data_IF_951162507963
#
_entry.id   IF_951162507963
#
_cell.length_a   1.000
_cell.length_b   1.000
_cell.length_c   1.000
_cell.angle_alpha   90.00
_cell.angle_beta   90.00
_cell.angle_gamma   90.00
#
_symmetry.space_group_name_H-M   'P 1'
#
loop_
_entity.id
_entity.type
_entity.pdbx_description
1 polymer ?
#
# COMPACT_ATOMS: atom_id res chain seq x y z
N UNK A 1 -46.11 58.41 -45.09
CA UNK A 1 -46.90 58.67 -43.92
C UNK A 1 -46.64 57.57 -43.20
N UNK A 2 -45.56 57.63 -41.94
CA UNK A 2 -45.30 57.14 -40.88
C UNK A 2 -46.35 57.22 -39.84
N UNK A 3 -46.52 55.85 -39.15
CA UNK A 3 -47.82 55.68 -38.17
C UNK A 3 -46.50 56.39 -37.02
N UNK A 4 -47.88 57.12 -36.30
CA UNK A 4 -47.23 58.10 -35.36
C UNK A 4 -48.32 57.11 -34.91
N UNK A 5 -47.63 55.60 -34.27
CA UNK A 5 -48.57 54.76 -33.40
C UNK A 5 -48.92 55.55 -31.78
N UNK A 6 -49.46 55.56 -30.76
CA UNK A 6 -49.28 56.30 -29.23
C UNK A 6 -48.70 55.46 -29.27
N UNK A 7 -47.31 56.27 -28.21
CA UNK A 7 -46.20 55.90 -27.62
C UNK A 7 -46.43 54.97 -26.42
N UNK A 8 -47.33 54.87 -25.60
CA UNK A 8 -48.02 53.85 -24.50
C UNK A 8 -47.97 52.25 -25.25
N UNK A 9 -48.68 52.29 -26.44
CA UNK A 9 -48.72 50.68 -26.87
C UNK A 9 -47.41 50.07 -27.19
N UNK A 10 -46.81 50.58 -27.40
CA UNK A 10 -45.22 50.54 -27.79
C UNK A 10 -44.23 50.04 -26.79
N UNK A 11 -44.73 50.80 -25.51
CA UNK A 11 -44.06 50.66 -24.31
C UNK A 11 -44.79 49.07 -23.54
N UNK A 12 -46.22 49.28 -23.66
CA UNK A 12 -46.98 48.06 -23.30
C UNK A 12 -47.01 46.65 -23.68
N UNK A 13 -46.24 46.89 -24.99
CA UNK A 13 -46.06 45.71 -25.76
C UNK A 13 -44.88 45.20 -25.42
N UNK A 14 -43.94 46.11 -25.02
CA UNK A 14 -42.23 45.88 -24.92
C UNK A 14 -42.38 45.03 -23.69
N UNK A 15 -43.38 45.70 -22.37
CA UNK A 15 -43.44 45.15 -21.02
C UNK A 15 -44.15 43.32 -21.43
N UNK A 16 -45.01 43.04 -22.03
CA UNK A 16 -45.19 41.90 -22.33
C UNK A 16 -44.11 40.54 -22.91
N UNK A 17 -43.75 41.35 -24.05
CA UNK A 17 -42.67 40.80 -24.72
C UNK A 17 -41.64 40.34 -23.89
N UNK A 18 -40.87 41.72 -22.95
CA UNK A 18 -39.98 41.14 -21.84
C UNK A 18 -40.66 40.02 -20.85
N UNK A 19 -41.81 40.14 -20.45
CA UNK A 19 -42.58 38.92 -19.53
C UNK A 19 -42.45 37.78 -20.26
N UNK A 20 -42.86 37.45 -21.84
CA UNK A 20 -42.49 35.80 -22.51
C UNK A 20 -40.92 35.81 -22.28
N UNK A 21 -40.31 36.80 -22.73
CA UNK A 21 -38.50 36.14 -22.62
C UNK A 21 -38.32 35.77 -21.62
N UNK A 22 -38.55 35.91 -20.54
CA UNK A 22 -38.03 35.97 -19.19
C UNK A 22 -38.75 34.59 -18.52
N UNK A 23 -39.83 34.61 -18.94
CA UNK A 23 -40.62 33.09 -18.29
C UNK A 23 -39.79 32.18 -19.77
N UNK A 24 -40.13 32.15 -20.81
CA UNK A 24 -38.83 31.37 -21.66
C UNK A 24 -37.64 30.70 -21.19
N UNK A 25 -37.08 31.95 -21.02
CA UNK A 25 -35.45 31.94 -20.23
C UNK A 25 -35.24 31.16 -18.85
N UNK A 26 -36.50 31.20 -18.68
CA UNK A 26 -36.66 30.67 -17.11
C UNK A 26 -36.82 28.85 -17.26
N UNK A 27 -37.90 28.97 -17.85
CA UNK A 27 -37.95 27.09 -18.59
C UNK A 27 -36.46 26.63 -18.77
N UNK A 28 -35.87 27.22 -19.63
CA UNK A 28 -34.67 26.79 -20.48
C UNK A 28 -34.03 26.61 -19.27
N UNK A 29 -33.96 28.05 -18.19
CA UNK A 29 -32.50 27.72 -17.29
C UNK A 29 -32.93 26.65 -16.51
N UNK A 30 -34.34 26.15 -16.04
CA UNK A 30 -34.72 24.82 -15.21
C UNK A 30 -34.28 24.03 -15.88
N UNK A 31 -34.30 23.57 -17.19
CA UNK A 31 -34.27 22.70 -18.27
C UNK A 31 -32.65 22.27 -17.98
N UNK A 32 -32.06 23.54 -18.26
CA UNK A 32 -30.51 23.10 -17.90
C UNK A 32 -30.30 22.37 -16.73
N UNK A 33 -30.93 23.37 -15.54
CA UNK A 33 -30.11 22.73 -14.55
C UNK A 33 -30.93 21.41 -14.02
N UNK A 34 -31.96 20.79 -14.40
CA UNK A 34 -32.18 19.83 -14.39
C UNK A 34 -31.48 18.73 -15.29
N UNK A 35 -30.83 19.13 -16.80
CA UNK A 35 -30.12 18.22 -16.95
C UNK A 35 -28.52 18.03 -16.34
N UNK A 36 -28.31 19.45 -16.09
CA UNK A 36 -26.58 19.35 -15.07
C UNK A 36 -26.96 18.71 -14.09
N UNK A 37 -28.13 18.13 -13.15
CA UNK A 37 -28.47 17.98 -11.65
C UNK A 37 -28.70 16.20 -12.06
N UNK A 38 -28.77 15.86 -13.27
CA UNK A 38 -29.13 14.59 -13.52
C UNK A 38 -27.67 14.26 -14.26
N UNK A 39 -26.68 14.85 -14.73
CA UNK A 39 -25.42 14.49 -15.14
C UNK A 39 -24.35 14.23 -13.57
N UNK A 40 -25.02 15.25 -12.44
CA UNK A 40 -24.47 15.34 -11.18
C UNK A 40 -24.75 13.90 -11.00
N UNK A 41 -25.85 13.12 -10.88
CA UNK A 41 -26.39 12.18 -10.48
C UNK A 41 -25.61 11.13 -10.97
N UNK A 42 -25.04 11.00 -12.34
CA UNK A 42 -23.92 10.34 -12.98
C UNK A 42 -22.90 9.91 -12.17
N UNK A 43 -22.23 10.97 -11.53
CA UNK A 43 -21.16 10.72 -10.75
C UNK A 43 -21.37 10.76 -9.15
N UNK A 44 -22.28 10.65 -8.93
CA UNK A 44 -22.84 10.49 -7.76
C UNK A 44 -23.47 8.83 -7.63
N UNK A 45 -23.29 8.17 -8.55
CA UNK A 45 -23.35 6.77 -8.67
C UNK A 45 -22.25 5.87 -8.75
N UNK A 46 -20.75 6.73 -9.21
CA UNK A 46 -19.54 6.38 -8.97
C UNK A 46 -19.11 6.14 -7.58
N UNK A 47 -19.31 7.14 -6.78
CA UNK A 47 -19.11 7.23 -5.58
C UNK A 47 -19.03 6.03 -4.70
N UNK A 48 -20.82 5.62 -4.58
CA UNK A 48 -21.53 4.42 -4.31
C UNK A 48 -20.59 3.03 -4.50
N UNK A 49 -20.65 2.83 -6.12
CA UNK A 49 -19.26 2.02 -6.02
C UNK A 49 -18.10 1.73 -5.46
N UNK A 50 -17.17 2.85 -5.11
CA UNK A 50 -16.29 2.86 -4.41
C UNK A 50 -16.72 2.40 -3.17
N UNK A 51 -17.30 3.25 -2.50
CA UNK A 51 -17.94 2.61 -1.05
C UNK A 51 -18.25 1.90 -0.77
N UNK A 52 -19.17 0.92 -1.96
CA UNK A 52 -18.92 -0.94 -1.88
C UNK A 52 -17.84 -1.35 -1.81
N UNK A 53 -16.74 -1.26 -2.42
CA UNK A 53 -15.98 -2.21 -2.71
C UNK A 53 -15.17 -1.59 -0.93
N UNK A 54 -14.67 -0.30 -0.71
CA UNK A 54 -14.12 -0.17 0.69
C UNK A 54 -15.11 -1.20 1.85
N UNK A 55 -16.34 -0.98 1.57
CA UNK A 55 -16.99 -1.73 3.00
C UNK A 55 -16.50 -3.49 2.69
N UNK A 56 -16.63 -4.18 1.40
CA UNK A 56 -16.48 -5.06 1.43
C UNK A 56 -14.51 -5.21 1.77
N UNK A 57 -13.92 -4.85 1.72
CA UNK A 57 -12.57 -4.66 1.78
C UNK A 57 -12.48 -4.80 4.04
N UNK A 58 -13.18 -3.36 4.13
CA UNK A 58 -13.22 -3.21 5.89
C UNK A 58 -14.30 -4.93 6.38
N UNK A 59 -15.27 -4.80 5.89
CA UNK A 59 -15.82 -7.00 6.31
C UNK A 59 -14.63 -7.79 5.84
N UNK A 60 -13.81 -7.73 5.09
CA UNK A 60 -12.68 -9.27 4.93
C UNK A 60 -11.37 -8.83 6.16
N UNK A 61 -11.20 -7.47 6.40
CA UNK A 61 -10.15 -7.45 7.70
C UNK A 61 -10.84 -7.82 8.86
N UNK A 62 -12.04 -7.26 9.40
CA UNK A 62 -13.03 -7.28 10.17
C UNK A 62 -13.48 -9.02 10.39
N UNK A 63 -13.02 -10.00 9.27
CA UNK A 63 -13.57 -11.29 9.58
C UNK A 63 -11.97 -11.81 9.67
N UNK A 64 -10.88 -11.66 8.83
CA UNK A 64 -9.52 -11.70 9.11
C UNK A 64 -9.17 -11.60 10.98
N UNK A 65 -9.67 -10.57 11.35
CA UNK A 65 -9.34 -10.23 12.93
C UNK A 65 -10.23 -11.12 13.78
N UNK A 66 -11.24 -11.39 13.79
CA UNK A 66 -12.18 -12.65 14.33
C UNK A 66 -11.46 -13.75 14.38
N UNK A 67 -11.16 -13.76 12.84
CA UNK A 67 -10.38 -15.52 13.13
C UNK A 67 -9.18 -15.38 13.52
N UNK A 68 -8.57 -14.18 14.05
CA UNK A 68 -7.11 -14.15 14.95
C UNK A 68 -7.37 -14.39 16.55
N UNK A 69 -8.43 -13.61 16.69
CA UNK A 69 -9.23 -13.33 18.23
C UNK A 69 -9.69 -14.80 18.45
N UNK A 70 -9.97 -15.77 17.47
CA UNK A 70 -10.24 -17.44 17.92
C UNK A 70 -9.22 -18.05 18.30
N UNK A 71 -7.83 -17.79 17.61
CA UNK A 71 -6.69 -18.48 17.46
C UNK A 71 -6.39 -17.73 18.95
N UNK A 72 -6.15 -16.75 19.50
CA UNK A 72 -5.69 -15.87 20.40
C UNK A 72 -6.70 -17.11 21.68
N UNK A 73 -7.74 -17.15 21.52
CA UNK A 73 -8.73 -17.60 22.86
C UNK A 73 -8.83 -19.11 22.64
N UNK A 74 -7.86 -19.48 21.84
CA UNK A 74 -8.08 -20.86 21.56
C UNK A 74 -6.38 -21.45 22.19
N UNK A 75 -5.40 -20.62 22.03
CA UNK A 75 -3.93 -20.82 22.82
C UNK A 75 -4.01 -20.25 24.50
N UNK A 76 -4.96 -19.38 24.70
CA UNK A 76 -5.32 -19.42 25.92
C UNK A 76 -5.79 -20.33 26.63
N UNK A 77 -6.62 -20.88 26.33
CA UNK A 77 -7.53 -22.06 26.78
C UNK A 77 -6.83 -23.52 26.50
N UNK A 78 -5.70 -23.74 25.46
CA UNK A 78 -4.87 -24.40 25.68
C UNK A 78 -3.57 -24.50 27.10
N UNK A 79 -3.11 -22.87 26.92
CA UNK A 79 -1.93 -22.69 28.31
C UNK A 79 -2.68 -23.01 29.23
N UNK A 80 -4.15 -22.71 29.98
CA UNK A 80 -4.67 -22.72 30.83
C UNK A 80 -4.71 -23.93 31.33
N UNK A 81 -5.26 -25.28 30.62
CA UNK A 81 -4.83 -26.55 30.88
C UNK A 81 -3.34 -26.84 30.95
N UNK A 82 -2.46 -26.85 30.46
CA UNK A 82 -1.29 -27.30 30.38
C UNK A 82 -0.72 -26.42 32.11
N UNK A 83 -1.12 -25.10 31.93
CA UNK A 83 -0.80 -24.84 33.45
C UNK A 83 -1.69 -25.40 34.53
N UNK A 84 -3.05 -25.28 34.84
CA UNK A 84 -3.47 -26.70 35.62
C UNK A 84 -2.69 -28.16 35.59
N UNK A 85 -1.92 -28.52 34.61
CA UNK A 85 -1.75 -29.71 34.82
C UNK A 85 -0.59 -29.64 35.52
N UNK A 86 0.89 -28.57 35.35
CA UNK A 86 1.61 -28.62 35.75
C UNK A 86 1.16 -28.15 37.07
N UNK A 87 0.62 -27.33 37.60
CA UNK A 87 0.05 -27.31 38.98
C UNK A 87 -0.27 -28.41 39.49
N UNK A 88 -0.90 -29.24 39.21
CA UNK A 88 -1.78 -30.89 39.27
C UNK A 88 -0.22 -32.08 39.70
N UNK A 89 0.63 -31.47 39.05
CA UNK A 89 1.94 -32.31 39.05
C UNK A 89 2.88 -32.31 40.35
N UNK A 90 2.76 -31.07 40.51
CA UNK A 90 3.74 -30.18 41.46
C UNK A 90 2.76 -30.21 42.82
N UNK A 91 1.45 -30.68 43.11
CA UNK A 91 0.84 -30.85 44.21
C UNK A 91 0.77 -32.62 44.09
N UNK A 92 1.69 -33.01 43.59
CA UNK A 92 1.87 -34.69 44.07
C UNK A 92 3.34 -34.88 45.08
N UNK A 93 2.75 -34.96 46.56
CA UNK A 93 3.78 -35.80 47.36
C UNK A 93 4.31 -37.25 47.12
N UNK A 94 5.47 -37.08 46.10
CA UNK A 94 5.76 -38.18 46.57
C UNK A 94 7.22 -38.89 47.24
N UNK A 95 7.04 -39.77 48.63
CA UNK A 95 7.91 -39.36 49.46
C UNK A 95 8.11 -41.52 49.29
N UNK A 96 10.10 -41.15 49.09
CA UNK A 96 11.01 -42.29 49.29
C UNK A 96 10.41 -43.87 48.26
N UNK A 97 11.29 -44.43 47.72
CA UNK A 97 12.59 -44.68 48.32
C UNK A 97 13.61 -45.87 47.55
N UNK A 98 14.91 -46.24 46.78
CA UNK A 98 15.38 -47.23 46.91
C UNK A 98 15.77 -47.93 45.65
N UNK A 99 17.01 -48.27 45.20
CA UNK A 99 18.28 -48.60 45.78
C UNK A 99 19.33 -48.27 44.62
N UNK A 100 20.60 -48.04 44.70
CA UNK A 100 22.08 -48.80 45.13
C UNK A 100 23.41 -47.61 44.94
N UNK A 101 24.59 -48.32 45.27
CA UNK A 101 25.18 -47.73 46.48
C UNK A 101 26.72 -47.18 46.61
N UNK A 102 27.37 -46.83 47.84
CA UNK A 102 28.51 -46.44 48.20
C UNK A 102 29.60 -45.46 47.21
N UNK A 103 30.70 -45.08 47.37
CA UNK A 103 31.46 -44.75 48.65
C UNK A 103 31.93 -42.91 48.87
N UNK A 104 32.94 -42.70 49.68
CA UNK A 104 32.14 -41.20 50.05
C UNK A 104 33.51 -40.35 50.64
N UNK A 105 33.29 -39.32 50.91
CA UNK A 105 34.15 -38.10 51.24
C UNK A 105 34.64 -37.32 49.85
N UNK A 106 34.85 -36.27 49.91
CA UNK A 106 35.65 -34.79 51.39
C UNK A 106 34.58 -33.61 50.94
N UNK A 107 34.27 -32.95 51.71
CA UNK A 107 34.48 -31.60 51.93
C UNK A 107 34.45 -30.29 50.67
N UNK A 108 33.59 -29.12 51.11
CA UNK A 108 34.03 -27.70 50.87
C UNK A 108 33.05 -26.87 50.46
N UNK A 109 32.20 -26.31 50.82
CA UNK A 109 32.04 -24.77 50.30
C UNK A 109 31.66 -23.97 49.03
N UNK A 110 30.24 -24.02 48.36
CA UNK A 110 30.12 -23.20 47.43
C UNK A 110 29.52 -22.16 47.89
N UNK A 111 30.45 -20.68 47.49
CA UNK A 111 29.39 -20.36 46.34
C UNK A 111 29.29 -19.60 44.33
N UNK A 112 28.38 -19.57 44.40
CA UNK A 112 27.92 -18.34 42.86
C UNK A 112 28.91 -18.80 41.73
N UNK A 113 28.29 -18.90 40.84
CA UNK A 113 27.44 -18.38 39.62
C UNK A 113 28.48 -18.55 38.29
N UNK A 114 28.28 -18.47 37.37
CA UNK A 114 28.56 -18.08 35.71
C UNK A 114 29.11 -19.76 35.15
N UNK A 115 28.85 -20.32 33.99
CA UNK A 115 29.85 -20.32 33.15
C UNK A 115 28.30 -21.04 31.85
N UNK A 116 27.66 -19.96 30.80
CA UNK A 116 27.94 -19.74 29.78
C UNK A 116 29.10 -20.65 29.02
N UNK A 117 28.11 -21.56 27.63
CA UNK A 117 28.79 -21.80 26.94
C UNK A 117 27.68 -21.83 25.71
N UNK A 118 27.61 -20.46 24.91
CA UNK A 118 27.16 -20.64 23.63
C UNK A 118 28.24 -21.37 22.96
N UNK A 119 27.76 -21.67 21.38
CA UNK A 119 26.94 -20.76 20.53
C UNK A 119 25.94 -21.90 19.71
N UNK A 120 24.76 -20.57 19.77
CA UNK A 120 24.88 -20.01 18.33
C UNK A 120 24.27 -20.94 17.23
N UNK A 121 23.20 -21.13 16.82
CA UNK A 121 22.75 -20.69 15.13
C UNK A 121 23.45 -21.26 14.01
N UNK A 122 23.54 -22.55 12.71
CA UNK A 122 22.21 -22.44 11.88
C UNK A 122 22.27 -23.42 11.29
N UNK A 123 20.50 -23.58 10.78
CA UNK A 123 20.27 -24.05 9.05
C UNK A 123 18.74 -24.63 9.09
N UNK A 124 18.72 -23.78 7.63
CA UNK A 124 17.64 -23.73 6.75
C UNK A 124 16.03 -23.77 7.35
N UNK A 125 15.10 -23.20 7.18
CA UNK A 125 14.42 -22.66 5.97
C UNK A 125 14.44 -22.42 4.94
N UNK A 126 14.08 -23.11 3.89
CA UNK A 126 12.99 -23.38 3.31
C UNK A 126 12.36 -24.14 2.31
N UNK A 127 11.85 -24.17 1.01
CA UNK A 127 10.64 -23.89 0.83
C UNK A 127 9.32 -24.30 0.39
N UNK A 128 7.88 -24.02 -0.21
CA UNK A 128 7.07 -24.32 -0.91
C UNK A 128 6.18 -25.13 -0.26
N UNK A 129 4.97 -25.55 -1.29
CA UNK A 129 4.27 -25.31 -2.37
C UNK A 129 2.63 -24.87 -1.93
N UNK A 130 1.87 -24.34 -2.79
CA UNK A 130 1.81 -23.86 -4.29
C UNK A 130 0.79 -23.70 -4.86
N UNK A 131 -0.05 -22.82 -5.96
CA UNK A 131 -1.08 -22.93 -7.03
C UNK A 131 -2.13 -21.86 -6.65
N UNK A 132 -2.63 -20.79 -7.59
CA UNK A 132 -1.90 -20.47 -8.88
C UNK A 132 -2.63 -18.71 -8.35
N UNK A 133 -2.54 -17.50 -9.42
CA UNK A 133 -2.11 -17.87 -11.42
C UNK A 133 -0.52 -16.45 -11.41
N UNK A 134 -0.33 -17.25 -12.54
CA UNK A 134 1.42 -16.69 -12.66
C UNK A 134 1.20 -15.11 -13.26
N UNK A 135 2.20 -14.38 -13.72
CA UNK A 135 3.05 -14.18 -14.97
C UNK A 135 4.24 -14.46 -14.47
N UNK A 136 5.55 -14.64 -15.50
CA UNK A 136 6.42 -15.24 -15.38
C UNK A 136 7.56 -14.15 -14.68
N UNK A 137 8.71 -13.77 -14.03
CA UNK A 137 9.97 -13.30 -14.79
C UNK A 137 10.74 -13.97 -13.67
N UNK A 138 11.70 -15.21 -14.03
CA UNK A 138 12.80 -15.74 -12.95
C UNK A 138 14.57 -14.09 -12.69
N UNK A 139 14.56 -14.36 -11.84
CA UNK A 139 15.68 -15.38 -11.25
C UNK A 139 16.06 -15.23 -10.01
N UNK A 140 17.24 -15.44 -8.87
CA UNK A 140 16.91 -15.62 -7.22
C UNK A 140 17.79 -14.43 -7.26
N UNK A 141 17.79 -13.77 -6.46
CA UNK A 141 19.25 -13.95 -4.96
C UNK A 141 18.71 -13.13 -3.76
N UNK A 142 18.57 -13.77 -2.52
CA UNK A 142 17.97 -13.12 -1.08
C UNK A 142 19.53 -11.75 -1.38
N UNK A 143 20.18 -10.76 -2.03
CA UNK A 143 20.00 -9.72 -1.45
C UNK A 143 19.65 -8.73 -2.82
N UNK A 144 18.97 -8.84 -3.45
CA UNK A 144 18.85 -8.16 -4.50
C UNK A 144 17.50 -7.11 -4.70
N UNK A 145 16.42 -7.69 -3.81
CA UNK A 145 15.26 -7.35 -3.39
C UNK A 145 15.41 -5.71 -3.35
N UNK A 146 15.77 -5.40 -3.23
CA UNK A 146 16.48 -3.29 -3.10
C UNK A 146 17.02 -2.96 -4.59
N UNK A 147 17.29 -3.75 -4.97
CA UNK A 147 18.06 -3.30 -6.30
C UNK A 147 16.44 -3.15 -7.39
N UNK A 148 15.55 -3.88 -7.84
CA UNK A 148 14.64 -4.36 -8.64
C UNK A 148 13.47 -3.47 -8.48
N UNK A 149 13.29 -3.33 -6.61
CA UNK A 149 12.22 -2.37 -6.42
C UNK A 149 13.10 -0.74 -6.67
N UNK A 150 13.91 -0.63 -6.77
CA UNK A 150 15.07 1.08 -6.64
C UNK A 150 14.62 1.17 -8.51
N UNK A 151 15.55 -0.23 -9.27
CA UNK A 151 15.17 -0.04 -10.61
C UNK A 151 13.81 0.33 -11.20
N UNK A 152 12.86 -0.72 -10.97
CA UNK A 152 11.22 -0.54 -11.11
C UNK A 152 10.52 1.45 -10.81
N UNK A 153 11.18 1.60 -9.72
CA UNK A 153 10.58 3.10 -9.67
C UNK A 153 11.56 3.76 -10.25
N UNK A 154 12.34 3.85 -10.64
CA UNK A 154 12.97 4.71 -12.17
C UNK A 154 12.53 4.38 -13.07
N UNK A 155 12.12 3.94 -13.39
CA UNK A 155 11.30 3.20 -14.51
C UNK A 155 10.10 3.97 -14.92
N UNK A 156 8.98 3.87 -13.10
CA UNK A 156 8.07 5.22 -12.78
C UNK A 156 8.24 6.29 -13.14
N UNK A 157 9.25 6.86 -12.83
CA UNK A 157 10.31 8.11 -12.94
C UNK A 157 10.28 8.46 -14.57
N UNK A 158 10.29 8.25 -15.30
CA UNK A 158 10.78 8.05 -16.60
C UNK A 158 9.64 8.15 -17.33
N UNK A 159 8.35 7.38 -17.15
CA UNK A 159 7.35 7.83 -17.48
C UNK A 159 6.71 9.17 -17.26
N UNK A 160 6.49 9.41 -16.47
CA UNK A 160 6.33 11.10 -15.44
C UNK A 160 6.50 10.65 -13.91
N UNK A 161 6.36 12.46 -13.92
CA UNK A 161 6.87 13.03 -12.16
C UNK A 161 5.46 12.42 -11.55
N UNK A 162 6.26 11.87 -10.53
CA UNK A 162 5.02 10.64 -9.41
C UNK A 162 5.04 11.32 -8.09
N UNK A 163 4.30 11.43 -7.45
CA UNK A 163 4.49 11.94 -5.77
C UNK A 163 4.32 10.87 -4.74
N UNK A 164 5.37 10.83 -3.88
CA UNK A 164 5.09 9.50 -3.05
C UNK A 164 4.06 8.40 -2.85
N UNK A 165 2.86 9.12 -2.84
CA UNK A 165 1.76 7.97 -2.66
C UNK A 165 1.93 7.44 -3.99
N UNK A 166 2.12 7.89 -5.63
CA UNK A 166 1.79 7.01 -6.77
C UNK A 166 2.95 6.04 -6.72
N UNK A 167 4.21 6.20 -6.17
CA UNK A 167 5.46 5.36 -6.20
C UNK A 167 4.70 4.21 -5.45
N UNK A 168 4.58 4.79 -3.68
CA UNK A 168 3.82 3.58 -2.90
C UNK A 168 2.73 2.48 -3.51
N UNK A 169 1.87 3.19 -3.97
CA UNK A 169 0.70 2.41 -4.63
C UNK A 169 0.86 1.33 -5.71
N UNK A 170 2.38 1.87 -6.39
CA UNK A 170 3.15 0.91 -7.47
C UNK A 170 3.92 -0.28 -6.64
N UNK A 171 4.60 -0.06 -5.74
CA UNK A 171 5.66 -1.06 -5.19
C UNK A 171 4.72 -2.27 -4.23
N UNK A 172 3.94 -1.39 -4.09
CA UNK A 172 2.86 -2.38 -3.07
C UNK A 172 3.48 -2.28 -1.21
N UNK A 173 4.63 -1.10 -1.38
CA UNK A 173 5.12 -1.62 0.09
C UNK A 173 4.35 -0.21 1.55
N UNK A 174 4.39 -0.47 2.63
CA UNK A 174 4.08 0.67 3.86
C UNK A 174 4.86 2.14 2.92
N UNK A 175 3.93 2.90 3.16
CA UNK A 175 4.17 4.79 3.67
C UNK A 175 5.77 5.25 4.33
N UNK A 176 6.20 3.95 4.94
CA UNK A 176 7.27 4.72 5.57
C UNK A 176 8.73 3.96 4.81
N UNK A 177 8.34 2.71 4.07
CA UNK A 177 9.42 1.89 3.60
C UNK A 177 9.34 2.65 2.15
N UNK A 178 8.66 3.56 1.49
CA UNK A 178 8.56 4.27 0.54
C UNK A 178 9.34 5.44 0.70
N UNK A 179 9.26 5.94 1.93
CA UNK A 179 9.88 7.36 2.30
C UNK A 179 11.20 7.21 2.50
N UNK A 180 11.73 6.29 3.34
CA UNK A 180 12.79 5.93 3.47
C UNK A 180 13.63 5.92 2.27
N UNK A 181 12.82 5.05 1.08
CA UNK A 181 13.76 4.45 -0.06
C UNK A 181 13.90 6.20 -1.36
N UNK A 182 12.92 6.49 -1.22
CA UNK A 182 12.55 7.93 -1.62
C UNK A 182 13.34 9.01 -1.25
N UNK A 183 13.68 9.16 0.10
CA UNK A 183 14.70 10.09 0.59
C UNK A 183 16.02 9.57 -0.07
N UNK A 184 16.63 8.18 0.20
CA UNK A 184 17.63 7.31 -0.57
C UNK A 184 17.74 7.86 -1.69
N UNK A 185 17.28 7.63 -2.24
CA UNK A 185 16.86 7.73 -3.84
C UNK A 185 17.87 9.49 -4.50
N UNK A 186 17.03 10.46 -3.45
CA UNK A 186 17.26 11.49 -3.52
C UNK A 186 18.75 11.98 -3.09
N UNK A 187 19.32 11.41 -1.94
CA UNK A 187 20.63 11.74 -1.49
C UNK A 187 21.53 11.12 -2.38
N UNK A 188 21.68 9.86 -2.98
CA UNK A 188 22.07 9.47 -4.06
C UNK A 188 22.19 9.66 -5.30
N UNK A 189 21.29 11.24 -5.73
CA UNK A 189 21.12 11.84 -7.19
C UNK A 189 20.07 11.05 -7.78
N UNK A 190 20.00 9.93 -7.91
CA UNK A 190 19.38 9.20 -8.72
C UNK A 190 17.58 9.59 -9.13
N UNK A 191 17.63 10.90 -8.12
CA UNK A 191 15.93 11.20 -8.42
C UNK A 191 15.79 12.52 -7.31
N UNK A 192 15.62 13.74 -8.03
CA UNK A 192 15.38 14.81 -7.96
C UNK A 192 13.64 14.92 -7.00
N UNK A 193 13.49 16.22 -6.11
CA UNK A 193 12.72 16.14 -5.98
C UNK A 193 12.08 17.94 -6.12
N UNK A 194 10.88 18.20 -6.69
CA UNK A 194 10.13 19.20 -6.85
C UNK A 194 9.53 19.84 -5.35
N UNK A 195 9.89 20.76 -4.63
CA UNK A 195 9.53 21.58 -3.42
C UNK A 195 8.66 22.63 -3.84
N UNK A 196 8.49 23.30 -4.81
CA UNK A 196 7.34 24.13 -5.18
C UNK A 196 6.00 23.49 -4.78
N UNK A 197 5.62 22.55 -5.47
CA UNK A 197 4.51 21.83 -5.49
C UNK A 197 4.29 20.88 -3.81
N UNK A 198 3.24 21.08 -3.23
CA UNK A 198 2.52 20.07 -2.54
C UNK A 198 1.20 19.29 -3.00
N UNK A 199 1.24 18.02 -2.84
CA UNK A 199 2.12 17.39 -2.20
C UNK A 199 4.00 16.97 -3.18
N UNK A 200 4.89 16.71 -2.51
CA UNK A 200 5.88 17.04 -3.57
C UNK A 200 6.35 15.75 -4.47
N UNK A 201 6.99 16.38 -5.95
CA UNK A 201 6.64 15.73 -7.36
C UNK A 201 8.59 14.96 -7.13
N UNK A 202 8.59 13.59 -7.98
CA UNK A 202 9.86 13.29 -8.18
C UNK A 202 10.09 12.98 -9.72
N UNK A 203 11.29 13.58 -9.81
CA UNK A 203 11.88 13.57 -11.40
C UNK A 203 12.71 12.45 -11.00
N UNK A 204 13.26 11.79 -12.35
CA UNK A 204 14.32 11.08 -12.61
C UNK A 204 15.77 12.03 -13.14
N UNK A 205 16.80 11.89 -12.38
CA UNK A 205 17.95 12.38 -12.48
C UNK A 205 18.42 11.68 -14.01
N UNK A 206 19.73 12.69 -14.58
CA UNK A 206 20.10 12.02 -15.22
C UNK A 206 21.13 10.73 -14.89
N UNK A 207 21.81 10.99 -14.23
CA UNK A 207 22.55 9.61 -12.74
C UNK A 207 21.30 8.44 -12.51
N UNK A 208 19.90 8.60 -12.64
CA UNK A 208 19.23 7.53 -12.82
C UNK A 208 19.09 7.03 -13.71
N UNK A 209 19.11 7.35 -15.08
CA UNK A 209 18.70 7.24 -16.46
C UNK A 209 19.58 6.33 -17.04
N UNK A 210 20.98 6.69 -16.31
CA UNK A 210 22.50 6.06 -17.08
C UNK A 210 22.65 5.08 -16.42
N UNK A 211 22.17 5.00 -15.02
CA UNK A 211 21.79 3.12 -13.63
C UNK A 211 20.92 2.47 -14.99
N UNK A 212 19.33 2.84 -15.40
CA UNK A 212 18.68 1.82 -16.71
C UNK A 212 19.52 1.71 -17.12
N UNK A 213 20.13 2.51 -17.88
CA UNK A 213 20.88 1.73 -19.21
C UNK A 213 21.96 1.30 -19.39
N UNK A 214 22.60 1.11 -17.63
CA UNK A 214 23.57 0.05 -17.67
C UNK A 214 23.02 -1.40 -17.88
N UNK A 215 21.91 -1.45 -16.66
CA UNK A 215 21.34 -3.02 -16.53
C UNK A 215 20.44 -3.55 -17.98
N UNK A 216 20.37 -2.53 -18.59
CA UNK A 216 19.87 -3.14 -20.22
C UNK A 216 20.93 -3.68 -21.07
N UNK A 217 21.12 -4.90 -21.02
CA UNK A 217 21.93 -5.14 -22.26
C UNK A 217 21.55 -4.73 -23.96
N UNK A 218 22.78 -4.12 -24.21
CA UNK A 218 22.31 -3.46 -25.72
C UNK A 218 21.71 -3.93 -26.92
N UNK A 219 20.42 -4.14 -26.69
CA UNK A 219 19.35 -4.01 -28.28
C UNK A 219 18.70 -2.91 -28.77
N UNK A 220 19.84 -2.19 -28.86
CA UNK A 220 19.56 -0.64 -29.80
C UNK A 220 20.75 -0.69 -30.58
N UNK A 221 21.55 -0.91 -30.97
CA UNK A 221 22.91 -1.21 -32.19
C UNK A 221 21.94 -1.61 -33.43
N UNK A 222 21.48 -1.01 -34.09
CA UNK A 222 21.12 -1.67 -35.68
C UNK A 222 22.20 -1.09 -36.40
N UNK A 223 22.64 -2.04 -36.75
CA UNK A 223 23.80 -1.34 -37.75
C UNK A 223 23.71 -0.54 -38.91
N UNK A 224 24.60 0.65 -39.27
CA UNK A 224 24.35 1.59 -40.38
C UNK A 224 25.21 0.62 -41.52
N UNK A 225 24.36 0.57 -42.55
CA UNK A 225 24.58 -0.24 -43.56
C UNK A 225 25.41 1.54 -44.30
N UNK A 226 26.59 1.23 -44.72
CA UNK A 226 27.65 1.89 -45.62
C UNK A 226 27.16 1.66 -46.91
N UNK A 227 26.23 2.56 -47.63
CA UNK A 227 26.19 2.27 -49.11
C UNK A 227 27.25 3.45 -49.51
N UNK A 228 28.20 2.44 -50.12
CA UNK A 228 29.20 3.07 -50.97
C UNK A 228 29.23 3.28 -53.05
#
# INVERSE_FOLDING_TARGET
MILDLPLNITIDLGIVILGVLFYAGGLVTVMALRRFREAAKRDDNSYHADDAVVEAVVLEYTRRLKDYDRVIAEMRTKLDIVEVKTQALVQQPHVMVQQQPSSPMSQQQAPHAQSVSEPVTVTQHPPAVTTTVAVEVEDGSGGQSNNGTIDYILKLLVERPRTSREVQHAIGRTREHTARLMKKLHESGLVSRDVNSKPFRYNITEAGRTRLTKERPSAAQAPKIQQA
#
